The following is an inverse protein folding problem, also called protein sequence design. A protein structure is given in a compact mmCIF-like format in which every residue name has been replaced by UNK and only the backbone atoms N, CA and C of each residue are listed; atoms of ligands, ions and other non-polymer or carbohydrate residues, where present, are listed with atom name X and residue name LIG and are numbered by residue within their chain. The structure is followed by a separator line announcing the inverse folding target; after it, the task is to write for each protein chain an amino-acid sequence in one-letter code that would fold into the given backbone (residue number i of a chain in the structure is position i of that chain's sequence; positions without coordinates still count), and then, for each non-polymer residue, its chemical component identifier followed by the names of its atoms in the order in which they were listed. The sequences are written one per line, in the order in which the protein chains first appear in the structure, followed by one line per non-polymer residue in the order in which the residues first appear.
data_IF_644511709949
#
_entry.id   IF_644511709949
#
_cell.length_a   1.000
_cell.length_b   1.000
_cell.length_c   1.000
_cell.angle_alpha   90.00
_cell.angle_beta   90.00
_cell.angle_gamma   90.00
#
_symmetry.space_group_name_H-M   'P 1'
#
loop_
_entity.id
_entity.type
_entity.pdbx_description
1 polymer ?
#
# COMPACT_ATOMS: atom_id res chain seq x y z
N UNK A 1 85.31 0.47 8.78
CA UNK A 1 85.16 1.77 8.92
C UNK A 1 84.10 2.55 8.30
N UNK A 2 83.05 2.34 9.23
CA UNK A 2 82.14 3.53 8.82
C UNK A 2 81.15 3.80 8.18
N UNK A 3 79.97 4.20 7.66
CA UNK A 3 79.22 5.07 8.56
C UNK A 3 77.84 4.76 8.42
N UNK A 4 77.06 5.32 9.38
CA UNK A 4 75.65 5.43 9.64
C UNK A 4 74.82 6.64 8.68
N UNK A 5 74.04 5.96 7.68
CA UNK A 5 72.86 6.99 7.35
C UNK A 5 71.48 6.53 7.77
N UNK A 6 71.08 7.49 8.28
CA UNK A 6 69.11 7.24 8.82
C UNK A 6 68.65 8.12 7.86
N UNK A 7 67.74 7.77 7.22
CA UNK A 7 66.40 8.69 6.32
C UNK A 7 65.45 7.72 6.62
N UNK A 8 64.20 8.13 7.46
CA UNK A 8 63.25 8.81 7.29
C UNK A 8 61.96 8.32 6.41
N UNK A 9 61.27 7.70 6.79
CA UNK A 9 59.95 7.34 6.34
C UNK A 9 59.55 7.96 5.22
N UNK A 10 58.25 7.11 4.37
CA UNK A 10 56.87 7.69 4.54
C UNK A 10 56.27 6.35 4.27
N UNK A 11 55.12 5.99 4.87
CA UNK A 11 54.10 4.96 5.73
C UNK A 11 52.92 5.16 4.45
N UNK A 12 53.10 4.21 3.78
CA UNK A 12 51.85 4.13 3.18
C UNK A 12 51.35 2.77 2.76
N UNK A 13 51.01 1.99 3.79
CA UNK A 13 50.76 0.32 3.75
C UNK A 13 49.36 0.30 2.79
N UNK A 14 49.33 -0.61 1.68
CA UNK A 14 48.76 -0.95 1.48
C UNK A 14 48.22 -2.76 1.70
N UNK A 15 47.26 -2.66 2.77
CA UNK A 15 46.87 -3.75 3.49
C UNK A 15 46.20 -4.06 2.48
N UNK A 16 45.63 -5.35 1.78
CA UNK A 16 44.74 -5.78 1.47
C UNK A 16 44.12 -6.63 2.49
N UNK A 17 43.09 -6.36 3.03
CA UNK A 17 41.81 -7.09 3.66
C UNK A 17 41.22 -7.77 2.48
N UNK A 18 41.16 -9.02 2.88
CA UNK A 18 39.95 -10.24 2.77
C UNK A 18 39.45 -9.63 3.46
N UNK A 19 38.27 -9.52 3.01
CA UNK A 19 36.88 -9.62 3.91
C UNK A 19 35.94 -10.58 3.06
N UNK A 20 36.12 -12.30 4.28
CA UNK A 20 35.17 -13.31 3.83
C UNK A 20 33.84 -12.36 4.49
N UNK A 21 32.29 -12.25 3.85
CA UNK A 21 31.33 -11.95 4.94
C UNK A 21 30.58 -13.35 4.71
N UNK A 22 29.83 -13.67 5.78
CA UNK A 22 29.16 -14.93 5.71
C UNK A 22 27.61 -14.73 4.80
N UNK A 23 27.54 -15.95 4.23
CA UNK A 23 26.02 -15.88 3.50
C UNK A 23 24.93 -16.16 4.66
N UNK A 24 24.23 -15.26 4.74
CA UNK A 24 23.19 -14.76 5.42
C UNK A 24 22.03 -15.90 4.74
N UNK A 25 21.53 -16.83 5.29
CA UNK A 25 20.07 -17.66 4.40
C UNK A 25 19.55 -16.42 3.95
N UNK A 26 19.06 -16.43 2.55
CA UNK A 26 17.68 -15.37 2.08
C UNK A 26 16.62 -15.69 2.75
N UNK A 27 16.44 -14.81 4.25
CA UNK A 27 15.36 -14.76 4.95
C UNK A 27 14.15 -14.01 3.52
N UNK A 28 13.22 -15.07 3.32
CA UNK A 28 12.30 -14.58 2.05
C UNK A 28 11.34 -13.46 2.72
N UNK A 29 11.95 -12.11 2.65
CA UNK A 29 11.43 -10.57 2.70
C UNK A 29 10.28 -11.14 1.66
N UNK A 30 9.10 -11.23 2.41
CA UNK A 30 7.97 -10.94 1.99
C UNK A 30 7.65 -9.77 0.74
N UNK A 31 6.55 -10.44 -0.65
CA UNK A 31 7.08 -9.25 -1.63
C UNK A 31 7.30 -7.80 -1.22
N UNK A 32 7.55 -6.92 -1.61
CA UNK A 32 7.71 -5.97 -1.41
C UNK A 32 6.35 -5.43 -2.28
N UNK A 33 5.31 -4.93 -1.91
CA UNK A 33 4.10 -4.73 -1.84
C UNK A 33 4.48 -3.14 -3.41
N UNK A 34 4.29 -4.02 -4.55
CA UNK A 34 4.61 -3.21 -5.59
C UNK A 34 3.55 -1.99 -6.18
N UNK A 35 4.14 -0.56 -4.84
CA UNK A 35 3.21 0.09 -4.90
C UNK A 35 3.70 1.44 -5.66
N UNK A 36 3.40 0.75 -7.44
CA UNK A 36 3.57 1.77 -8.63
C UNK A 36 1.85 1.80 -8.60
N UNK A 37 1.84 3.23 -9.61
CA UNK A 37 0.00 3.32 -9.45
C UNK A 37 -0.97 3.42 -8.31
N UNK A 38 -0.50 3.98 -7.35
CA UNK A 38 -1.51 3.82 -6.46
C UNK A 38 -2.76 2.61 -6.22
N UNK A 39 -1.98 1.50 -6.55
CA UNK A 39 -2.79 0.47 -6.28
C UNK A 39 -1.94 -0.65 -5.64
N UNK A 40 -3.08 -1.51 -5.03
CA UNK A 40 -2.72 -2.18 -3.58
C UNK A 40 -2.51 -3.87 -4.39
N UNK A 41 -2.30 -4.56 -4.34
CA UNK A 41 -2.05 -6.23 -4.67
C UNK A 41 -2.21 -6.74 -3.92
N UNK A 42 -3.47 -7.55 -3.62
CA UNK A 42 -3.82 -8.74 -2.45
C UNK A 42 -2.94 -10.00 -2.67
N UNK A 43 -1.60 -10.76 -2.61
CA UNK A 43 -1.22 -11.87 -2.97
C UNK A 43 -2.43 -13.03 -2.98
N UNK A 44 -2.80 -13.28 -1.68
CA UNK A 44 -3.76 -14.06 -1.15
C UNK A 44 -4.87 -14.27 -1.74
N UNK A 45 -5.66 -13.16 -2.48
CA UNK A 45 -6.52 -13.39 -3.39
C UNK A 45 -6.80 -13.19 -4.90
N UNK A 46 -5.09 -13.17 -5.00
CA UNK A 46 -5.28 -12.14 -6.31
C UNK A 46 -6.28 -11.06 -6.54
N UNK A 47 -6.84 -9.95 -5.55
CA UNK A 47 -7.36 -9.13 -5.86
C UNK A 47 -6.82 -8.06 -5.94
N UNK A 48 -7.28 -6.87 -6.89
CA UNK A 48 -6.15 -5.68 -6.99
C UNK A 48 -7.30 -4.36 -6.36
N UNK A 49 -6.68 -3.40 -5.72
CA UNK A 49 -7.40 -2.56 -4.64
C UNK A 49 -6.38 -1.12 -5.06
N UNK A 50 -7.80 0.23 -5.04
CA UNK A 50 -7.42 1.30 -5.65
C UNK A 50 -6.67 1.95 -4.23
N UNK A 51 -5.72 2.42 -4.19
CA UNK A 51 -5.00 2.81 -2.70
C UNK A 51 -4.54 4.08 -3.50
N UNK A 52 -5.35 5.07 -4.23
CA UNK A 52 -5.35 6.08 -4.55
C UNK A 52 -4.91 7.06 -3.85
N UNK A 53 -4.24 8.30 -4.28
CA UNK A 53 -4.51 9.58 -3.35
C UNK A 53 -5.84 10.11 -3.48
N UNK A 54 -6.47 11.00 -2.55
CA UNK A 54 -7.25 11.65 -3.27
C UNK A 54 -6.99 12.83 -3.68
N UNK A 55 -7.37 13.58 -4.82
CA UNK A 55 -7.34 14.71 -5.43
C UNK A 55 -8.47 16.10 -4.41
N UNK A 56 -7.77 17.26 -4.52
CA UNK A 56 -8.92 18.19 -3.75
C UNK A 56 -10.30 18.25 -4.18
N UNK A 57 -10.89 17.89 -5.48
CA UNK A 57 -11.97 17.44 -6.14
C UNK A 57 -12.51 16.26 -5.12
N UNK A 58 -11.94 15.26 -5.10
CA UNK A 58 -12.63 14.35 -4.33
C UNK A 58 -12.58 14.71 -2.69
N UNK A 59 -11.50 15.31 -2.07
CA UNK A 59 -11.88 16.20 -0.85
C UNK A 59 -12.62 16.87 -0.53
N UNK A 60 -13.22 17.83 -1.31
CA UNK A 60 -14.06 18.97 -1.38
C UNK A 60 -15.57 18.65 -1.69
N UNK A 61 -15.37 16.95 -2.05
CA UNK A 61 -17.03 15.90 -2.29
C UNK A 61 -17.17 15.15 -1.22
N UNK A 62 -16.49 14.71 -0.45
CA UNK A 62 -15.90 14.06 0.55
C UNK A 62 -16.94 15.24 1.67
N UNK A 63 -15.88 16.31 1.69
CA UNK A 63 -16.46 17.19 2.63
C UNK A 63 -17.44 17.84 2.41
N UNK A 64 -18.54 18.14 1.49
CA UNK A 64 -19.44 18.69 0.93
C UNK A 64 -20.78 18.09 0.95
N UNK A 65 -20.47 16.43 1.41
CA UNK A 65 -21.56 15.45 0.72
C UNK A 65 -21.88 15.76 -0.51
N UNK A 66 -21.52 15.52 -1.62
CA UNK A 66 -21.94 15.76 -2.76
C UNK A 66 -20.54 14.84 -3.78
N UNK A 67 -21.64 14.30 -4.70
CA UNK A 67 -20.45 12.89 -5.45
C UNK A 67 -19.14 13.59 -6.64
N UNK A 68 -17.47 13.35 -6.84
CA UNK A 68 -17.29 13.39 -7.54
C UNK A 68 -15.97 12.26 -7.69
N UNK A 69 -15.81 11.90 -8.77
CA UNK A 69 -14.69 10.76 -8.89
C UNK A 69 -15.02 9.74 -7.84
N UNK A 70 -14.02 9.56 -7.32
CA UNK A 70 -13.99 8.19 -5.75
C UNK A 70 -15.43 8.78 -4.99
N UNK A 71 -15.40 9.85 -4.69
CA UNK A 71 -16.04 10.40 -3.76
C UNK A 71 -17.66 10.56 -3.80
N UNK A 72 -18.42 10.09 -3.20
CA UNK A 72 -20.12 10.16 -3.38
C UNK A 72 -20.67 9.10 -3.03
N UNK A 73 -22.59 9.60 -2.75
CA UNK A 73 -23.10 8.07 -2.59
C UNK A 73 -22.97 6.88 -3.18
N UNK A 74 -23.11 5.54 -2.25
CA UNK A 74 -23.34 4.52 -2.73
C UNK A 74 -23.86 4.20 -4.59
N UNK A 75 -24.60 4.81 -4.10
CA UNK A 75 -25.04 4.72 -6.33
C UNK A 75 -24.26 5.18 -7.09
N UNK A 76 -23.41 6.42 -6.77
CA UNK A 76 -22.37 6.92 -7.29
C UNK A 76 -20.86 6.05 -7.56
N UNK A 77 -20.67 5.56 -6.49
CA UNK A 77 -19.83 4.77 -5.95
C UNK A 77 -19.77 3.17 -6.89
N UNK A 78 -20.99 2.98 -6.71
CA UNK A 78 -21.20 1.39 -7.56
C UNK A 78 -21.09 1.97 -9.09
N UNK A 79 -21.25 3.12 -9.56
CA UNK A 79 -21.23 3.17 -11.02
C UNK A 79 -19.69 3.60 -11.66
N UNK A 80 -19.20 4.33 -10.17
CA UNK A 80 -17.44 4.70 -10.54
C UNK A 80 -16.86 3.55 -10.53
N UNK A 81 -17.06 3.00 -9.93
CA UNK A 81 -15.87 1.49 -9.67
C UNK A 81 -16.53 0.58 -11.86
N UNK A 82 -17.95 0.53 -11.57
CA UNK A 82 -18.10 -0.23 -12.97
C UNK A 82 -17.86 0.30 -13.83
N UNK A 83 -17.71 1.38 -14.06
CA UNK A 83 -16.91 2.19 -15.24
C UNK A 83 -15.05 2.71 -15.09
N UNK A 84 -14.82 2.31 -14.13
CA UNK A 84 -13.31 3.15 -14.05
C UNK A 84 -12.52 2.38 -14.70
N UNK A 85 -11.59 3.08 -15.28
CA UNK A 85 -10.02 2.92 -16.28
C UNK A 85 -9.17 3.07 -15.62
N UNK A 86 -8.65 2.26 -14.94
CA UNK A 86 -7.31 2.92 -14.34
C UNK A 86 -6.22 1.80 -14.16
N UNK A 87 -5.20 2.29 -13.94
CA UNK A 87 -3.67 1.69 -14.19
C UNK A 87 -3.35 0.42 -14.96
N UNK A 88 -4.52 0.60 -16.26
CA UNK A 88 -4.73 -0.17 -17.08
C UNK A 88 -5.44 -1.38 -17.33
N UNK A 89 -6.66 -1.49 -16.12
CA UNK A 89 -7.59 -1.96 -15.85
C UNK A 89 -9.01 -1.73 -15.89
N UNK A 90 -9.79 -2.00 -16.69
CA UNK A 90 -11.45 -1.69 -16.78
C UNK A 90 -12.49 -2.97 -16.15
N UNK A 91 -12.00 -3.87 -15.61
CA UNK A 91 -12.58 -4.63 -14.89
C UNK A 91 -13.06 -4.59 -13.29
N UNK A 92 -12.66 -3.09 -12.52
CA UNK A 92 -12.80 -2.87 -11.71
C UNK A 92 -14.65 -2.91 -11.31
N UNK A 93 -14.68 -3.31 -9.93
CA UNK A 93 -16.00 -3.08 -9.74
C UNK A 93 -16.02 -3.01 -7.66
N UNK A 94 -17.53 -3.17 -6.97
CA UNK A 94 -17.05 -2.65 -6.12
C UNK A 94 -16.57 -3.89 -4.88
N UNK A 95 -15.95 -3.83 -4.24
CA UNK A 95 -15.59 -4.55 -3.06
C UNK A 95 -17.22 -5.78 -2.35
N UNK A 96 -16.90 -6.77 -2.14
CA UNK A 96 -18.08 -7.90 -1.17
C UNK A 96 -17.48 -7.33 0.42
N UNK A 97 -18.58 -7.47 1.51
CA UNK A 97 -17.92 -7.59 2.62
C UNK A 97 -16.60 -8.22 2.80
N UNK A 98 -16.58 -9.56 2.75
CA UNK A 98 -16.05 -10.50 2.29
C UNK A 98 -14.62 -10.44 2.23
N UNK A 99 -14.11 -9.64 0.94
CA UNK A 99 -13.17 -9.35 0.38
C UNK A 99 -12.45 -8.06 1.17
N UNK A 100 -13.35 -7.23 1.51
CA UNK A 100 -13.32 -6.38 2.74
C UNK A 100 -12.72 -6.12 3.48
N UNK A 101 -13.13 -7.38 4.57
CA UNK A 101 -12.84 -7.67 5.60
C UNK A 101 -11.61 -9.07 5.69
N UNK A 102 -11.66 -9.69 4.20
CA UNK A 102 -10.17 -10.14 4.35
C UNK A 102 -8.56 -9.71 4.53
N UNK A 103 -8.93 -8.18 2.98
CA UNK A 103 -7.94 -7.26 2.95
C UNK A 103 -7.75 -6.34 4.29
N UNK A 104 -8.16 -6.29 5.03
CA UNK A 104 -8.50 -5.36 6.09
C UNK A 104 -7.75 -6.30 7.49
N UNK A 105 -7.88 -7.43 7.84
CA UNK A 105 -7.63 -8.58 8.81
C UNK A 105 -6.39 -8.07 8.89
N UNK A 106 -5.19 -7.91 7.85
CA UNK A 106 -3.82 -7.82 7.71
C UNK A 106 -3.65 -6.90 9.01
N UNK A 107 -2.86 -7.36 10.00
CA UNK A 107 -2.35 -6.07 10.60
C UNK A 107 -1.37 -5.13 10.22
N UNK A 108 -1.03 -4.49 9.40
CA UNK A 108 0.01 -3.29 8.45
C UNK A 108 -1.41 -2.78 7.81
N UNK A 109 -1.18 -1.50 7.87
CA UNK A 109 -2.16 -0.32 7.21
C UNK A 109 -2.05 -0.81 5.96
N UNK A 110 -2.91 -1.24 4.97
CA UNK A 110 -2.84 -1.78 3.77
C UNK A 110 -2.80 -0.80 2.75
N UNK A 111 -4.37 0.30 2.97
CA UNK A 111 -4.73 1.56 2.26
C UNK A 111 -3.75 2.52 3.14
N UNK A 112 -3.15 3.02 2.18
CA UNK A 112 -2.27 3.90 2.69
C UNK A 112 -2.75 5.42 2.90
N UNK A 113 -3.96 5.62 1.28
CA UNK A 113 -4.50 6.66 0.61
C UNK A 113 -5.88 6.77 1.41
N UNK A 114 -6.35 6.13 2.59
CA UNK A 114 -7.39 6.07 2.67
C UNK A 114 -7.90 7.02 3.40
N UNK A 115 -9.30 7.75 3.42
CA UNK A 115 -9.73 9.61 3.95
C UNK A 115 -10.54 9.38 4.84
N UNK A 116 -11.31 7.93 5.02
CA UNK A 116 -11.83 7.81 6.17
C UNK A 116 -11.83 6.42 6.51
N UNK A 117 -12.65 6.06 7.66
CA UNK A 117 -12.91 4.52 7.78
C UNK A 117 -14.07 3.57 7.43
N UNK A 118 -14.52 4.65 6.58
CA UNK A 118 -16.01 3.70 6.41
C UNK A 118 -15.97 2.98 4.83
N UNK A 119 -16.41 1.79 4.16
CA UNK A 119 -16.03 1.68 2.46
C UNK A 119 -17.20 1.40 2.05
N UNK A 120 -17.97 1.50 0.74
CA UNK A 120 -18.86 1.13 0.60
C UNK A 120 -19.03 -0.58 -0.20
N UNK A 121 -19.60 -1.45 0.21
CA UNK A 121 -19.64 -2.98 -0.21
C UNK A 121 -20.43 -2.98 -0.96
N UNK A 122 -20.83 -4.30 -2.19
CA UNK A 122 -21.76 -4.46 -2.78
C UNK A 122 -22.61 -5.64 -2.08
N UNK A 123 -22.16 -6.15 -1.27
CA UNK A 123 -22.90 -7.43 -0.05
C UNK A 123 -24.37 -6.51 0.63
N UNK A 124 -25.56 -6.91 0.48
CA UNK A 124 -26.67 -6.73 0.72
C UNK A 124 -26.56 -6.64 2.16
N UNK A 125 -26.92 -5.79 3.50
CA UNK A 125 -26.95 -6.24 4.60
C UNK A 125 -28.89 -6.92 4.90
N UNK A 126 -29.98 -6.13 3.99
CA UNK A 126 -31.41 -6.68 3.76
C UNK A 126 -31.44 -6.15 2.77
N UNK A 127 -32.76 -6.37 2.29
CA UNK A 127 -33.34 -6.13 0.78
C UNK A 127 -33.11 -4.72 0.51
N UNK A 128 -32.31 -4.25 0.10
CA UNK A 128 -32.26 -2.62 -0.46
C UNK A 128 -31.05 -1.81 0.50
N UNK A 129 -30.35 -2.57 1.88
CA UNK A 129 -29.70 -1.87 2.42
C UNK A 129 -28.11 -2.43 2.00
N UNK A 130 -26.88 -1.90 2.39
CA UNK A 130 -25.57 -2.28 1.88
C UNK A 130 -25.14 -2.08 3.05
N UNK A 131 -23.96 -3.29 3.25
CA UNK A 131 -22.81 -3.24 4.45
C UNK A 131 -22.24 -1.82 4.35
N UNK A 132 -21.54 -0.84 4.88
CA UNK A 132 -20.57 -0.11 5.17
C UNK A 132 -19.95 -0.53 6.06
N UNK A 133 -18.96 -0.93 5.82
CA UNK A 133 -17.97 -1.39 6.85
C UNK A 133 -16.77 -0.63 7.47
N UNK A 134 -16.24 -0.95 8.93
CA UNK A 134 -15.77 -0.15 9.07
C UNK A 134 -14.51 -0.80 8.82
N UNK A 135 -13.02 -0.21 8.27
CA UNK A 135 -11.96 -0.91 8.91
C UNK A 135 -10.92 -0.27 9.74
N UNK A 136 -11.86 0.24 11.04
CA UNK A 136 -11.26 0.27 12.25
C UNK A 136 -12.28 -0.92 13.05
N UNK A 137 -11.35 -1.93 13.32
CA UNK A 137 -11.91 -2.70 14.46
C UNK A 137 -11.82 -1.61 15.57
N UNK A 138 -12.51 -0.79 15.89
CA UNK A 138 -12.88 -0.05 16.81
C UNK A 138 -12.66 -0.89 18.26
N UNK A 139 -11.52 -1.75 18.36
CA UNK A 139 -11.01 -1.16 19.57
C UNK A 139 -10.56 0.07 20.20
N UNK A 140 -11.54 1.06 20.43
CA UNK A 140 -11.50 1.68 21.22
C UNK A 140 -11.67 1.21 22.51
N UNK A 141 -11.09 1.05 23.39
CA UNK A 141 -10.89 0.45 24.96
C UNK A 141 -11.85 1.85 25.66
#
# INVERSE_FOLDING_TARGET
MQKWFIALYIFMGSIFLMAGGDIVPVQKTAPASCKTDGVYIEESTKLMWQDQAYTDAEDGAYKRNYSAAKAGTFRHAKKYCSTLNYAGHNDWRMPTTSELSHVHKSQIRVFAQRRGSFFWTSTPATKNNYYVIATVDMNQY
#
